data_IF_217635233264
#
_entry.id   IF_217635233264
#
_cell.length_a   1.000
_cell.length_b   1.000
_cell.length_c   1.000
_cell.angle_alpha   90.00
_cell.angle_beta   90.00
_cell.angle_gamma   90.00
#
_symmetry.space_group_name_H-M   'P 1'
#
loop_
_entity.id
_entity.type
_entity.pdbx_description
1 polymer ?
#
# COMPACT_ATOMS: atom_id res chain seq x y z
N UNK A 1 -19.33 -6.86 -11.01
CA UNK A 1 -18.74 -5.68 -10.46
C UNK A 1 -19.52 -3.94 -11.40
N UNK A 2 -20.68 -3.45 -10.42
CA UNK A 2 -21.21 -2.71 -11.15
C UNK A 2 -20.52 -1.17 -11.03
N UNK A 3 -20.32 -0.91 -12.21
CA UNK A 3 -19.75 0.82 -12.15
C UNK A 3 -19.85 1.90 -11.02
N UNK A 4 -21.03 1.58 -10.28
CA UNK A 4 -21.73 2.41 -9.21
C UNK A 4 -20.80 2.43 -7.89
N UNK A 5 -20.40 1.01 -7.79
CA UNK A 5 -19.11 0.29 -6.76
C UNK A 5 -18.02 1.25 -7.18
N UNK A 6 -17.25 1.40 -8.42
CA UNK A 6 -15.84 1.93 -8.82
C UNK A 6 -15.79 3.12 -8.41
N UNK A 7 -17.09 3.99 -9.06
CA UNK A 7 -17.66 5.11 -8.62
C UNK A 7 -17.50 5.68 -7.13
N UNK A 8 -18.32 5.00 -6.81
CA UNK A 8 -17.86 5.08 -5.19
C UNK A 8 -16.78 4.95 -4.54
N UNK A 9 -16.18 4.04 -4.63
CA UNK A 9 -14.58 3.33 -4.49
C UNK A 9 -13.77 4.93 -4.76
N UNK A 10 -13.87 5.29 -5.96
CA UNK A 10 -13.08 6.73 -6.39
C UNK A 10 -13.60 8.10 -5.89
N UNK A 11 -15.00 8.00 -5.37
CA UNK A 11 -15.18 9.11 -4.42
C UNK A 11 -14.65 9.28 -3.05
N UNK A 12 -15.07 8.10 -2.38
CA UNK A 12 -14.26 7.64 -1.28
C UNK A 12 -13.06 7.91 -1.23
N UNK A 13 -12.25 7.16 -1.88
CA UNK A 13 -10.76 7.15 -2.01
C UNK A 13 -10.13 8.50 -2.40
N UNK A 14 -10.82 9.20 -3.32
CA UNK A 14 -10.20 10.48 -3.66
C UNK A 14 -10.27 11.72 -2.29
N UNK A 15 -11.55 11.63 -1.57
CA UNK A 15 -11.85 12.04 -0.36
C UNK A 15 -10.66 11.65 0.56
N UNK A 16 -10.31 10.60 0.84
CA UNK A 16 -9.35 10.40 1.86
C UNK A 16 -8.43 10.99 1.15
N UNK A 17 -7.27 10.71 0.09
CA UNK A 17 -6.43 11.05 -0.32
C UNK A 17 -6.30 12.64 0.24
N UNK A 18 -7.63 12.78 -0.40
CA UNK A 18 -7.43 15.31 0.17
C UNK A 18 -7.47 14.75 1.56
N UNK A 19 -7.80 14.14 2.19
CA UNK A 19 -7.56 14.06 3.68
C UNK A 19 -6.59 14.19 4.30
N UNK A 20 -5.65 12.54 3.70
CA UNK A 20 -4.50 12.44 4.48
C UNK A 20 -3.23 13.83 3.37
N UNK A 21 -3.47 14.49 2.55
CA UNK A 21 -2.88 15.49 2.19
C UNK A 21 -2.44 16.60 2.90
N UNK A 22 -3.76 16.68 3.49
CA UNK A 22 -4.32 17.76 4.85
C UNK A 22 -3.11 17.72 5.69
N UNK A 23 -3.25 16.44 6.14
CA UNK A 23 -2.52 15.59 7.26
C UNK A 23 -1.04 15.92 7.26
N UNK A 24 -0.80 15.11 6.23
CA UNK A 24 0.48 15.28 5.91
C UNK A 24 1.03 16.77 5.29
N UNK A 25 0.73 17.38 4.54
CA UNK A 25 1.04 19.14 4.99
C UNK A 25 0.72 19.15 5.99
N UNK A 26 0.49 19.38 7.62
CA UNK A 26 0.71 19.79 8.56
C UNK A 26 1.58 19.14 9.62
N UNK A 27 1.99 17.72 9.07
CA UNK A 27 3.24 17.69 9.35
C UNK A 27 4.77 17.50 8.67
N UNK A 28 5.58 17.65 8.98
CA UNK A 28 7.04 18.02 8.41
C UNK A 28 8.07 16.10 8.94
N UNK A 29 8.21 16.09 7.85
CA UNK A 29 8.14 16.51 6.12
C UNK A 29 6.99 16.55 5.22
N UNK A 30 7.22 17.36 4.24
CA UNK A 30 6.13 17.49 3.59
C UNK A 30 6.03 16.36 2.35
N UNK A 31 6.86 15.42 2.59
CA UNK A 31 6.85 14.83 1.03
C UNK A 31 6.03 13.47 1.94
N UNK A 32 6.09 13.15 3.19
CA UNK A 32 4.68 12.31 3.91
C UNK A 32 3.33 12.51 3.32
N UNK A 33 2.78 13.68 2.49
CA UNK A 33 0.93 14.05 2.38
C UNK A 33 1.17 13.42 0.76
N UNK A 34 2.18 12.70 0.05
CA UNK A 34 2.51 12.27 -1.39
C UNK A 34 2.13 10.71 -1.06
N UNK A 35 3.09 10.47 -0.08
CA UNK A 35 3.19 8.76 0.40
C UNK A 35 2.13 8.05 0.78
N UNK A 36 1.61 9.14 1.89
CA UNK A 36 0.17 8.57 2.66
C UNK A 36 -0.90 8.43 1.54
N UNK A 37 -1.05 9.81 1.27
CA UNK A 37 -2.62 10.21 0.09
C UNK A 37 -2.48 9.37 -0.96
N UNK A 38 -1.39 8.46 -1.69
CA UNK A 38 -1.71 7.65 -2.86
C UNK A 38 -1.73 6.42 -2.70
N UNK A 39 -0.79 5.87 -1.69
CA UNK A 39 -1.54 4.06 -1.39
C UNK A 39 -2.05 3.35 -0.14
N UNK A 40 -1.84 4.05 0.76
CA UNK A 40 -2.39 3.47 1.90
C UNK A 40 -4.44 4.26 2.03
N UNK A 41 -4.06 5.27 1.90
CA UNK A 41 -5.91 5.77 1.48
C UNK A 41 -6.79 4.89 0.60
N UNK A 42 -6.89 5.06 -0.51
CA UNK A 42 -7.12 4.27 -2.14
C UNK A 42 -7.73 2.89 -1.63
N UNK A 43 -6.71 2.25 -0.85
CA UNK A 43 -6.38 0.99 -0.59
C UNK A 43 -7.72 0.72 0.82
N UNK A 44 -7.67 1.17 1.46
CA UNK A 44 -8.35 1.36 2.44
C UNK A 44 -9.72 1.63 2.61
N UNK A 45 -9.80 3.05 1.94
CA UNK A 45 -11.42 3.05 1.16
C UNK A 45 -12.42 1.68 0.37
N UNK A 46 -11.07 1.30 -0.21
CA UNK A 46 -11.49 0.22 -1.16
C UNK A 46 -11.67 -1.68 -0.35
N UNK A 47 -11.26 -1.42 0.37
CA UNK A 47 -11.56 -2.75 1.44
C UNK A 47 -12.74 -2.14 2.59
N UNK A 48 -13.14 -0.50 2.84
CA UNK A 48 -13.91 -0.49 3.44
C UNK A 48 -15.29 -0.65 2.83
N UNK A 49 -15.39 -0.53 1.87
CA UNK A 49 -16.52 -0.85 0.61
C UNK A 49 -16.40 -1.79 0.37
N UNK A 50 -15.54 -2.93 -0.09
CA UNK A 50 -16.13 -4.00 0.24
C UNK A 50 -16.34 -5.43 1.22
N UNK A 51 -15.69 -4.30 2.32
CA UNK A 51 -16.51 -4.98 3.64
C UNK A 51 -17.71 -5.12 3.40
N UNK A 52 -18.34 -3.70 3.11
CA UNK A 52 -19.86 -3.00 3.37
C UNK A 52 -20.62 -3.84 1.99
N UNK A 53 -20.35 -3.86 1.18
CA UNK A 53 -21.16 -4.19 -0.03
C UNK A 53 -20.67 -6.62 0.15
N UNK A 54 -19.63 -6.60 0.04
CA UNK A 54 -19.18 -8.35 0.12
C UNK A 54 -19.35 -9.24 0.80
N UNK A 55 -19.52 -8.13 3.02
CA UNK A 55 -19.03 -8.67 3.52
C UNK A 55 -17.82 -9.05 3.77
N UNK A 56 -17.42 -9.68 5.24
CA UNK A 56 -16.18 -10.10 5.97
C UNK A 56 -15.60 -10.71 5.47
N UNK A 57 -16.01 -12.24 4.71
CA UNK A 57 -15.46 -13.19 3.99
C UNK A 57 -14.84 -12.98 2.72
N UNK A 58 -15.37 -11.82 2.20
CA UNK A 58 -14.99 -11.18 0.87
C UNK A 58 -13.92 -10.76 1.55
N UNK A 59 -13.41 -9.89 1.87
CA UNK A 59 -12.97 -9.06 2.83
C UNK A 59 -11.11 -9.69 3.35
N UNK A 60 -11.45 -10.24 4.24
CA UNK A 60 -10.23 -11.20 4.64
C UNK A 60 -9.24 -11.52 4.11
N UNK A 61 -9.05 -11.95 2.56
CA UNK A 61 -7.51 -12.55 1.98
C UNK A 61 -7.40 -10.96 1.37
N UNK A 62 -7.98 -9.53 1.12
CA UNK A 62 -7.94 -8.70 0.41
C UNK A 62 -6.70 -8.15 1.92
N UNK A 63 -7.16 -7.97 3.17
CA UNK A 63 -6.55 -7.57 4.37
C UNK A 63 -5.23 -8.26 4.65
N UNK A 64 -5.44 -9.55 4.41
CA UNK A 64 -4.16 -10.22 4.74
C UNK A 64 -3.39 -9.91 3.15
N UNK A 65 -3.61 -10.06 2.35
CA UNK A 65 -3.01 -9.52 1.44
C UNK A 65 -2.13 -8.26 1.27
N UNK A 66 -2.90 -7.20 1.81
CA UNK A 66 -2.19 -5.81 2.49
C UNK A 66 -1.48 -5.87 3.36
N UNK A 67 -1.29 -6.91 4.61
CA UNK A 67 -0.40 -7.13 5.76
C UNK A 67 0.64 -7.64 5.05
N UNK A 68 0.81 -8.27 4.53
CA UNK A 68 2.00 -9.39 3.43
C UNK A 68 2.79 -8.10 3.33
N UNK A 69 1.93 -7.39 2.33
CA UNK A 69 2.42 -6.49 1.26
C UNK A 69 3.48 -4.81 2.44
N UNK A 70 2.46 -4.63 3.48
CA UNK A 70 3.42 -3.78 4.56
C UNK A 70 4.98 -4.25 4.86
N UNK A 71 4.46 -5.62 5.09
CA UNK A 71 5.89 -6.72 5.19
C UNK A 71 7.15 -5.93 4.15
N UNK A 72 6.12 -6.69 3.13
CA UNK A 72 7.32 -6.47 1.91
C UNK A 72 7.55 -4.86 1.70
N UNK A 73 6.98 -3.75 1.98
CA UNK A 73 7.49 -2.59 1.82
C UNK A 73 8.39 -2.29 2.58
N UNK A 74 8.38 -2.87 4.22
CA UNK A 74 9.47 -2.48 5.13
C UNK A 74 10.52 -2.82 4.51
N UNK A 75 11.04 -4.22 3.90
CA UNK A 75 11.67 -4.67 3.58
C UNK A 75 12.48 -3.90 2.52
N UNK A 76 11.47 -3.14 0.99
CA UNK A 76 12.08 -2.64 0.58
C UNK A 76 12.51 -1.42 0.73
N UNK A 77 12.00 -0.90 1.75
CA UNK A 77 12.64 0.76 2.43
C UNK A 77 13.84 0.00 2.77
N UNK A 78 14.30 -0.78 3.68
CA UNK A 78 15.51 -1.37 4.33
C UNK A 78 16.57 -1.46 3.58
N UNK A 79 16.54 -1.93 2.07
CA UNK A 79 17.25 -2.96 1.38
C UNK A 79 17.76 -1.03 0.45
N UNK A 80 16.57 -0.01 -0.07
CA UNK A 80 16.25 0.86 -0.39
C UNK A 80 17.34 2.04 0.10
N UNK A 81 17.75 1.76 1.39
CA UNK A 81 18.46 2.68 2.46
C UNK A 81 19.91 1.92 1.96
N UNK A 82 20.04 1.22 2.24
CA UNK A 82 21.33 0.65 2.42
C UNK A 82 21.86 0.28 1.13
N UNK A 83 21.09 0.02 0.08
CA UNK A 83 21.64 -0.22 -1.31
C UNK A 83 21.95 0.96 -2.33
N UNK A 84 21.50 1.82 -2.11
CA UNK A 84 21.31 3.04 -2.63
C UNK A 84 22.68 4.07 -2.54
N UNK A 85 22.92 3.85 -1.39
CA UNK A 85 24.49 4.42 -0.62
C UNK A 85 25.37 3.74 -0.99
N UNK A 86 25.44 2.44 -1.33
CA UNK A 86 26.58 1.53 -1.88
C UNK A 86 26.34 1.10 -3.66
N UNK A 87 25.27 1.25 -3.84
CA UNK A 87 25.56 0.50 -5.52
C UNK A 87 24.78 2.08 -6.31
N UNK A 88 24.84 2.24 -7.70
CA UNK A 88 24.22 3.16 -8.42
C UNK A 88 22.63 3.39 -8.39
N UNK A 89 22.38 4.08 -8.15
CA UNK A 89 20.55 4.28 -8.06
C UNK A 89 19.59 3.32 -8.45
N UNK A 90 19.58 2.74 -9.39
CA UNK A 90 19.12 2.57 -10.38
C UNK A 90 19.39 0.70 -10.04
N UNK A 91 20.24 0.12 -9.66
CA UNK A 91 20.59 -0.81 -9.58
C UNK A 91 20.03 -1.08 -8.36
N UNK A 92 20.40 -0.20 -7.22
CA UNK A 92 19.40 -0.04 -5.93
C UNK A 92 18.06 -0.56 -5.92
N UNK A 93 17.48 0.41 -6.98
CA UNK A 93 16.01 -0.05 -6.92
C UNK A 93 15.04 -0.82 -7.29
N UNK A 94 15.93 -1.64 -8.07
CA UNK A 94 15.77 -2.60 -8.80
C UNK A 94 15.59 -4.10 -7.67
N UNK A 95 16.58 -3.64 -7.20
CA UNK A 95 17.40 -4.97 -5.98
C UNK A 95 16.29 -4.66 -4.50
N UNK A 96 15.55 -3.35 -4.20
CA UNK A 96 14.54 -3.47 -3.18
C UNK A 96 13.65 -4.01 -3.87
N UNK A 97 13.00 -3.31 -4.93
CA UNK A 97 12.04 -4.23 -5.87
C UNK A 97 11.76 -6.01 -5.49
N UNK A 98 12.83 -6.46 -6.08
CA UNK A 98 13.05 -7.98 -5.87
C UNK A 98 12.37 -8.22 -4.51
N UNK A 99 13.53 -7.24 -3.51
CA UNK A 99 13.28 -7.43 -1.84
C UNK A 99 12.11 -7.52 -1.59
N UNK A 100 11.41 -6.23 -2.26
CA UNK A 100 9.78 -6.12 -1.96
C UNK A 100 9.04 -7.58 -2.38
N UNK A 101 9.21 -8.05 -3.53
CA UNK A 101 8.85 -9.46 -3.96
C UNK A 101 8.84 -10.91 -2.95
N UNK A 102 9.94 -11.01 -2.85
CA UNK A 102 10.32 -11.87 -2.25
C UNK A 102 9.89 -12.26 -0.52
N UNK A 103 9.79 -10.74 -0.02
CA UNK A 103 9.23 -11.09 1.46
C UNK A 103 7.85 -11.06 1.32
N UNK A 104 7.03 -10.05 0.53
CA UNK A 104 5.51 -10.19 0.25
C UNK A 104 4.95 -11.49 -0.32
N UNK A 105 5.60 -12.19 -1.25
CA UNK A 105 5.69 -13.41 -2.06
C UNK A 105 5.45 -14.36 -1.03
N UNK A 106 6.89 -14.49 -0.77
CA UNK A 106 7.26 -15.54 0.47
C UNK A 106 6.54 -15.45 1.71
N UNK A 107 5.95 -14.94 2.79
CA UNK A 107 5.15 -14.40 3.11
C UNK A 107 3.30 -15.02 2.89
N UNK A 108 3.20 -14.16 1.62
CA UNK A 108 2.17 -14.81 1.21
C UNK A 108 1.94 -16.23 0.67
N UNK A 109 2.91 -16.84 0.69
CA UNK A 109 3.16 -18.51 0.17
C UNK A 109 3.44 -19.15 1.49
N UNK A 110 3.77 -18.73 2.99
CA UNK A 110 3.61 -19.24 3.87
C UNK A 110 2.76 -19.37 4.60
N UNK A 111 2.10 -18.39 4.69
CA UNK A 111 0.86 -18.23 5.66
C UNK A 111 -0.21 -17.75 5.10
N UNK A 112 -0.43 -17.88 3.69
CA UNK A 112 -1.27 -17.15 3.54
C UNK A 112 -1.77 -18.84 2.39
N UNK A 113 -2.33 -20.06 3.00
CA UNK A 113 -2.77 -20.78 2.81
C UNK A 113 -4.57 -20.44 2.96
#
# INVERSE_FOLDING_TARGET
MTISSVLLKAVVGGLAVVAFSLVGHAGRPKRFAGLFSAAPSVGVASLAITAVVKGADATVPYAQGMVFGTAGMVAYCLVSLYLIQRLHALIGSILAWLAWLLVAGGLYLALGR
#
